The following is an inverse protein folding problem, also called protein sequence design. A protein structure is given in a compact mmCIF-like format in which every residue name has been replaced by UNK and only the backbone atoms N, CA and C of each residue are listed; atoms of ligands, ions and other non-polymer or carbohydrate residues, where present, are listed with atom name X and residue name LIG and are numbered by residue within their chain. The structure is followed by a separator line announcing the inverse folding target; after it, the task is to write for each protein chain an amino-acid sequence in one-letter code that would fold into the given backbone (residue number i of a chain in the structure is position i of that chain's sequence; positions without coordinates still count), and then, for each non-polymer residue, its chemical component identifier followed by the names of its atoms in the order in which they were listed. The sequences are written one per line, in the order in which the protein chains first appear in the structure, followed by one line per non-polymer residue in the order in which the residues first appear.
data_IF_410867824624
#
_entry.id   IF_410867824624
#
_cell.length_a   1.000
_cell.length_b   1.000
_cell.length_c   1.000
_cell.angle_alpha   90.00
_cell.angle_beta   90.00
_cell.angle_gamma   90.00
#
_symmetry.space_group_name_H-M   'P 1'
#
loop_
_entity.id
_entity.type
_entity.pdbx_description
1 polymer ?
#
# COMPACT_ATOMS: atom_id res chain seq x y z
N UNK A 1 21.64 -20.65 14.41
CA UNK A 1 20.26 -20.14 13.12
C UNK A 1 19.34 -19.39 13.93
N UNK A 2 19.45 -18.03 14.80
CA UNK A 2 18.50 -17.67 15.55
C UNK A 2 17.12 -17.56 14.15
N UNK A 3 16.00 -17.65 14.98
CA UNK A 3 14.55 -18.26 14.30
C UNK A 3 13.91 -16.93 13.72
N UNK A 4 13.50 -16.99 12.42
CA UNK A 4 12.72 -16.00 11.82
C UNK A 4 11.38 -15.36 12.80
N UNK A 5 11.88 -14.01 13.35
CA UNK A 5 10.80 -13.51 14.24
C UNK A 5 9.59 -12.46 13.38
N UNK A 6 8.81 -12.98 13.15
CA UNK A 6 7.44 -12.16 12.89
C UNK A 6 7.00 -10.58 13.83
N UNK A 7 6.74 -9.38 13.09
CA UNK A 7 6.91 -8.07 13.89
C UNK A 7 5.32 -7.76 13.05
N UNK A 8 4.66 -6.69 13.74
CA UNK A 8 3.82 -5.92 13.17
C UNK A 8 4.03 -4.61 12.66
N UNK A 9 3.36 -3.79 11.69
CA UNK A 9 3.41 -2.48 11.29
C UNK A 9 4.17 -1.52 12.79
N UNK A 10 5.38 -0.78 12.23
CA UNK A 10 6.23 0.25 12.96
C UNK A 10 6.94 -0.62 14.27
N UNK A 11 6.55 -1.96 14.98
CA UNK A 11 7.82 -2.69 15.50
C UNK A 11 9.11 -2.87 15.26
N UNK A 12 9.11 -2.81 13.88
CA UNK A 12 10.58 -2.94 13.33
C UNK A 12 12.13 -1.89 13.32
N UNK A 13 11.21 -0.72 13.68
CA UNK A 13 11.93 0.28 14.43
C UNK A 13 12.73 -0.30 16.05
N UNK A 14 11.89 -0.49 16.73
CA UNK A 14 12.13 -1.41 18.33
C UNK A 14 13.93 -2.43 18.11
N UNK A 15 13.46 -3.23 17.01
CA UNK A 15 14.09 -4.48 16.56
C UNK A 15 15.80 -3.49 15.97
N UNK A 16 15.25 -2.50 15.26
CA UNK A 16 16.77 -2.06 14.63
C UNK A 16 17.68 -1.24 16.13
N UNK A 17 16.58 -0.66 16.91
CA UNK A 17 17.29 -0.14 18.07
C UNK A 17 17.92 -1.19 19.03
N UNK A 18 17.06 -2.21 19.01
CA UNK A 18 17.66 -3.38 20.08
C UNK A 18 19.32 -3.57 19.51
N UNK A 19 19.15 -4.36 18.08
CA UNK A 19 20.35 -4.32 18.07
C UNK A 19 21.51 -3.52 17.75
N UNK A 20 21.46 -1.98 18.23
CA UNK A 20 22.11 -0.89 18.54
C UNK A 20 22.50 -1.12 20.02
N UNK A 21 22.11 -1.14 20.58
CA UNK A 21 21.80 -1.38 21.73
C UNK A 21 23.12 -3.02 22.26
N UNK A 22 22.01 -3.74 21.46
CA UNK A 22 23.14 -4.66 21.71
C UNK A 22 24.36 -5.13 21.06
N UNK A 23 24.71 -4.14 20.31
CA UNK A 23 26.02 -4.03 19.65
C UNK A 23 26.38 -5.01 18.52
N UNK A 24 24.98 -5.46 18.03
CA UNK A 24 25.03 -6.80 16.87
C UNK A 24 25.52 -6.43 15.19
N UNK A 25 26.66 -7.55 15.11
CA UNK A 25 26.91 -7.61 13.72
C UNK A 25 26.66 -8.21 13.01
N UNK A 26 25.64 -8.55 11.64
CA UNK A 26 25.09 -9.31 10.83
C UNK A 26 24.76 -8.42 9.78
N UNK A 27 23.82 -9.39 9.30
CA UNK A 27 22.54 -9.29 8.05
C UNK A 27 21.90 -9.65 8.76
N UNK A 28 20.45 -8.48 8.46
CA UNK A 28 19.38 -8.28 8.82
C UNK A 28 18.48 -8.68 7.48
N UNK A 29 17.71 -9.59 6.85
CA UNK A 29 16.74 -9.70 6.42
C UNK A 29 15.42 -9.56 6.49
N UNK A 30 14.65 -8.93 6.03
CA UNK A 30 13.52 -8.32 6.35
C UNK A 30 12.60 -8.83 4.72
N UNK A 31 11.10 -9.43 5.21
CA UNK A 31 10.16 -9.76 4.51
C UNK A 31 8.97 -8.81 4.64
N UNK A 32 8.50 -7.89 4.14
CA UNK A 32 7.16 -7.14 3.88
C UNK A 32 6.25 -7.65 3.70
N UNK A 33 5.22 -7.51 4.27
CA UNK A 33 3.66 -8.16 3.86
C UNK A 33 3.01 -6.82 3.07
N UNK A 34 3.04 -6.13 2.22
CA UNK A 34 2.12 -4.88 1.87
C UNK A 34 0.60 -5.29 1.49
N UNK A 35 0.31 -6.15 1.13
CA UNK A 35 -1.23 -6.46 0.89
C UNK A 35 -1.44 -8.14 0.83
N UNK A 36 -2.06 -8.87 1.34
CA UNK A 36 -2.45 -10.67 1.08
C UNK A 36 -2.27 -10.99 -0.11
N UNK A 37 -2.52 -10.12 -1.20
CA UNK A 37 -2.82 -10.63 -2.40
C UNK A 37 -1.68 -10.27 -3.28
N UNK A 38 -0.70 -9.34 -2.57
CA UNK A 38 0.90 -8.75 -3.44
C UNK A 38 2.05 -9.73 -3.18
N UNK A 39 3.22 -9.76 -3.84
CA UNK A 39 4.27 -10.22 -3.51
C UNK A 39 4.85 -10.15 -2.41
N UNK A 40 5.57 -9.96 -1.41
CA UNK A 40 5.99 -10.07 -0.08
C UNK A 40 7.27 -9.43 -0.77
N UNK A 41 8.26 -8.36 0.05
CA UNK A 41 9.16 -8.00 -0.61
C UNK A 41 10.06 -8.13 0.20
N UNK A 42 11.50 -8.04 -0.23
CA UNK A 42 12.75 -8.70 0.44
C UNK A 42 13.55 -7.48 0.26
N UNK A 43 13.72 -7.18 1.93
CA UNK A 43 15.13 -5.75 2.28
C UNK A 43 16.18 -6.49 2.99
N UNK A 44 17.50 -5.90 2.64
CA UNK A 44 18.71 -6.59 3.64
C UNK A 44 18.71 -5.11 4.24
N UNK A 45 19.57 -5.06 5.54
CA UNK A 45 20.40 -4.21 6.23
C UNK A 45 21.71 -5.55 6.27
N UNK A 46 22.78 -4.59 6.31
CA UNK A 46 24.29 -4.89 6.86
C UNK A 46 24.28 -3.90 8.50
N UNK A 47 24.71 -4.97 9.50
CA UNK A 47 24.88 -4.32 10.49
C UNK A 47 25.74 -4.12 11.06
N UNK A 48 26.69 -3.66 11.51
CA UNK A 48 28.11 -4.08 12.13
C UNK A 48 28.36 -2.92 13.33
N UNK A 49 28.38 -3.67 14.45
CA UNK A 49 28.47 -3.20 16.30
C UNK A 49 27.40 -2.39 15.71
N UNK A 50 26.08 -2.61 15.82
CA UNK A 50 25.25 -1.79 15.94
C UNK A 50 24.67 -1.44 15.46
N UNK A 51 25.63 -0.87 14.67
CA UNK A 51 25.27 0.46 13.37
C UNK A 51 24.90 -0.10 11.93
N UNK A 52 23.75 0.21 11.26
CA UNK A 52 23.58 0.04 9.88
C UNK A 52 24.70 0.71 9.13
N UNK A 53 25.00 -0.02 8.24
CA UNK A 53 26.55 0.32 7.10
C UNK A 53 25.78 0.09 5.87
N UNK A 54 24.50 -0.37 5.89
CA UNK A 54 24.08 -0.53 4.44
C UNK A 54 22.74 -1.01 4.23
N UNK A 55 22.30 -0.58 3.01
CA UNK A 55 20.61 -1.16 3.28
C UNK A 55 20.03 -1.21 1.76
N UNK A 56 19.78 -2.72 1.30
CA UNK A 56 19.32 -2.52 0.16
C UNK A 56 18.19 -3.72 -0.28
N UNK A 57 17.84 -3.93 -2.05
CA UNK A 57 16.90 -5.01 -2.28
C UNK A 57 18.18 -6.07 -2.14
N UNK A 58 18.86 -6.17 -1.95
CA UNK A 58 19.61 -7.92 -2.06
C UNK A 58 21.36 -7.22 -1.57
N UNK A 59 22.00 -7.69 -1.18
CA UNK A 59 23.34 -7.82 -0.89
C UNK A 59 24.10 -7.69 -1.93
N UNK A 60 25.16 -6.73 -2.14
CA UNK A 60 26.57 -6.78 -3.43
C UNK A 60 26.96 -8.23 -3.58
N UNK A 61 27.14 -8.79 -4.36
CA UNK A 61 27.89 -9.95 -4.70
C UNK A 61 29.36 -9.98 -4.75
N UNK A 62 30.29 -8.66 -4.63
CA UNK A 62 31.32 -8.31 -4.61
C UNK A 62 31.27 -6.85 -4.51
N UNK A 63 32.89 -6.38 -4.47
CA UNK A 63 32.91 -5.25 -4.24
C UNK A 63 32.77 -4.51 -5.14
N UNK A 64 33.29 -4.64 -6.55
CA UNK A 64 33.27 -4.40 -7.82
C UNK A 64 31.72 -3.82 -8.68
N UNK A 65 31.08 -4.75 -7.98
CA UNK A 65 29.15 -4.23 -7.99
C UNK A 65 28.71 -3.40 -7.17
N UNK A 66 29.44 -3.29 -6.02
CA UNK A 66 28.62 -1.89 -5.26
C UNK A 66 29.47 -0.82 -5.92
N UNK A 67 31.16 -0.76 -6.08
CA UNK A 67 31.81 0.22 -6.47
C UNK A 67 30.97 0.70 -7.98
N UNK A 68 30.48 -0.08 -8.98
CA UNK A 68 29.93 0.43 -9.45
C UNK A 68 28.17 1.03 -9.82
N UNK A 69 27.62 0.42 -8.44
CA UNK A 69 26.45 0.52 -8.36
C UNK A 69 26.48 2.18 -7.84
N UNK A 70 27.69 2.47 -7.06
CA UNK A 70 27.99 3.67 -6.70
C UNK A 70 28.15 4.68 -8.06
N UNK A 71 29.34 4.34 -8.75
CA UNK A 71 29.36 5.25 -9.91
C UNK A 71 28.52 5.31 -10.90
N UNK A 72 27.67 4.63 -11.06
CA UNK A 72 25.84 4.57 -12.15
C UNK A 72 25.53 6.33 -11.18
N UNK A 73 25.36 6.06 -9.79
CA UNK A 73 24.21 6.67 -9.24
C UNK A 73 25.16 8.64 -8.90
N UNK A 74 26.58 8.44 -9.03
CA UNK A 74 26.84 9.50 -9.38
C UNK A 74 27.07 10.20 -11.18
N UNK A 75 26.39 9.37 -11.95
CA UNK A 75 26.58 9.63 -13.42
C UNK A 75 28.22 9.91 -14.02
N UNK A 76 28.85 8.89 -13.20
CA UNK A 76 30.53 9.06 -13.60
C UNK A 76 30.69 7.90 -14.37
N UNK A 77 30.58 8.39 -15.73
CA UNK A 77 31.00 7.51 -17.13
C UNK A 77 32.35 6.84 -16.75
N UNK A 78 33.16 7.06 -16.07
CA UNK A 78 34.33 6.59 -16.31
C UNK A 78 34.71 5.64 -14.71
N UNK A 79 33.51 5.22 -14.18
CA UNK A 79 33.70 4.67 -12.52
C UNK A 79 34.39 3.17 -13.17
N UNK A 80 33.88 2.49 -14.12
CA UNK A 80 34.20 0.86 -14.70
C UNK A 80 36.04 1.32 -15.11
N UNK A 81 36.41 2.05 -15.19
CA UNK A 81 37.73 2.24 -16.11
C UNK A 81 38.59 2.50 -14.54
N UNK A 82 38.13 3.14 -13.40
CA UNK A 82 38.63 3.15 -12.27
C UNK A 82 38.74 1.97 -11.26
N UNK A 83 37.81 1.34 -11.28
CA UNK A 83 37.40 -0.15 -10.76
C UNK A 83 38.49 -1.03 -11.36
N UNK A 84 38.65 -1.20 -12.61
CA UNK A 84 39.61 -1.95 -13.15
C UNK A 84 41.00 -1.60 -13.31
N UNK A 85 41.11 -0.44 -12.91
CA UNK A 85 42.89 0.34 -12.55
C UNK A 85 42.57 -0.31 -11.05
N UNK A 86 42.39 -0.22 -10.39
CA UNK A 86 42.01 -0.27 -8.80
C UNK A 86 42.21 -1.75 -8.52
N UNK A 87 41.24 -2.83 -9.23
CA UNK A 87 41.68 -4.08 -9.04
C UNK A 87 42.94 -4.78 -9.04
N UNK A 88 43.55 -4.17 -10.06
CA UNK A 88 45.06 -4.67 -10.29
C UNK A 88 46.05 -4.46 -9.12
N UNK A 89 45.45 -3.60 -8.46
CA UNK A 89 46.62 -2.88 -7.25
C UNK A 89 45.74 -3.54 -6.23
N UNK A 90 45.08 -4.42 -5.61
CA UNK A 90 44.58 -4.11 -4.16
C UNK A 90 45.33 -5.40 -3.54
N UNK A 91 45.48 -5.96 -1.99
CA UNK A 91 46.21 -6.62 -1.70
C UNK A 91 45.08 -7.66 -1.12
N UNK A 92 44.04 -7.37 -1.26
CA UNK A 92 42.70 -8.03 -0.77
C UNK A 92 41.67 -8.17 -1.75
N UNK A 93 41.26 -9.05 -2.89
CA UNK A 93 40.61 -8.50 -3.89
C UNK A 93 39.50 -8.49 -3.12
N UNK A 94 38.88 -9.05 -2.52
CA UNK A 94 37.32 -9.26 -1.67
C UNK A 94 37.03 -7.84 -1.09
N UNK A 95 38.11 -6.75 -0.46
CA UNK A 95 37.58 -6.20 0.38
C UNK A 95 37.04 -5.23 -0.24
N UNK A 96 36.01 -4.64 0.56
CA UNK A 96 35.21 -3.13 0.08
C UNK A 96 36.00 -2.20 0.47
N UNK A 97 36.29 -1.70 0.99
CA UNK A 97 36.92 -0.68 2.04
C UNK A 97 38.29 -0.59 1.10
N UNK A 98 39.01 -1.28 1.24
CA UNK A 98 40.30 -0.75 0.19
C UNK A 98 40.23 -0.77 -0.95
N UNK A 99 39.21 -1.38 -1.88
CA UNK A 99 38.72 -0.81 -3.15
C UNK A 99 38.35 0.42 -2.87
N UNK A 100 37.40 0.64 -2.30
CA UNK A 100 36.93 1.93 -2.45
C UNK A 100 37.35 3.36 -1.92
N UNK A 101 38.31 3.01 -0.49
CA UNK A 101 39.63 3.82 -0.27
C UNK A 101 41.34 4.58 -1.67
N UNK A 102 40.90 3.14 -2.23
CA UNK A 102 41.83 3.64 -3.68
C UNK A 102 41.23 4.24 -4.48
N UNK A 103 39.66 4.05 -4.70
CA UNK A 103 38.85 4.78 -5.73
C UNK A 103 39.03 6.43 -5.17
N UNK A 104 38.46 6.56 -4.17
CA UNK A 104 38.73 7.86 -3.82
C UNK A 104 40.05 8.46 -3.36
N UNK A 105 41.11 8.10 -3.22
CA UNK A 105 42.45 8.28 -2.96
C UNK A 105 42.68 8.94 -4.99
N UNK A 106 42.37 8.37 -5.73
CA UNK A 106 42.22 8.66 -7.48
C UNK A 106 41.56 9.12 -7.68
N UNK A 107 40.69 9.89 -6.79
CA UNK A 107 39.46 11.29 -7.00
C UNK A 107 38.15 10.88 -7.93
N UNK A 108 37.87 9.33 -7.60
CA UNK A 108 36.79 9.41 -8.84
C UNK A 108 35.55 9.73 -8.45
N UNK A 109 35.73 9.33 -6.60
CA UNK A 109 34.92 10.18 -6.39
C UNK A 109 34.90 10.05 -4.92
N UNK A 110 34.22 10.69 -3.20
CA UNK A 110 34.69 11.48 -2.36
C UNK A 110 33.65 10.16 -1.12
N UNK A 111 34.21 10.36 -0.18
CA UNK A 111 33.66 9.38 1.06
C UNK A 111 32.15 9.55 1.33
N UNK A 112 31.95 11.05 1.24
CA UNK A 112 30.62 11.61 1.47
C UNK A 112 29.69 11.83 0.69
N UNK A 113 30.27 11.51 -0.54
CA UNK A 113 29.21 11.08 -1.83
C UNK A 113 29.10 9.56 -1.66
N UNK A 114 29.67 8.21 -1.45
CA UNK A 114 29.23 7.49 -1.10
C UNK A 114 28.49 7.22 -0.01
N UNK A 115 28.86 7.81 1.28
CA UNK A 115 28.06 7.76 2.35
C UNK A 115 26.46 8.31 2.23
N UNK A 116 26.80 9.67 1.60
CA UNK A 116 25.03 10.07 0.87
C UNK A 116 24.14 8.94 -0.22
N UNK A 117 25.04 8.56 -1.06
CA UNK A 117 24.16 6.70 -1.45
C UNK A 117 23.86 5.57 -0.50
N UNK A 118 24.71 5.28 -0.22
CA UNK A 118 24.04 4.49 1.17
C UNK A 118 23.02 5.00 2.22
N UNK A 119 23.18 6.03 2.57
CA UNK A 119 22.43 6.85 3.35
C UNK A 119 21.07 6.78 3.10
N UNK A 120 20.81 7.23 1.51
CA UNK A 120 19.78 7.46 0.42
C UNK A 120 18.68 5.96 0.33
N UNK A 121 20.07 5.33 0.25
CA UNK A 121 19.46 3.67 0.11
C UNK A 121 18.78 2.65 1.50
N UNK A 122 19.29 3.31 2.21
CA UNK A 122 18.92 2.96 3.71
C UNK A 122 17.76 3.48 3.81
N UNK A 123 17.30 4.72 3.98
CA UNK A 123 15.72 5.90 3.99
C UNK A 123 14.93 4.84 3.35
N UNK A 124 15.44 4.65 1.79
CA UNK A 124 14.68 4.00 1.29
C UNK A 124 13.87 2.45 2.11
N UNK A 125 14.52 1.89 1.88
CA UNK A 125 14.49 0.93 2.49
C UNK A 125 13.51 0.52 3.78
N UNK A 126 14.20 1.64 4.66
CA UNK A 126 13.08 1.85 5.63
C UNK A 126 11.85 2.44 5.57
N UNK A 127 11.74 3.21 4.75
CA UNK A 127 10.57 3.78 4.28
C UNK A 127 9.84 2.83 3.57
N UNK A 128 9.94 2.02 3.18
CA UNK A 128 9.20 0.77 2.50
C UNK A 128 8.97 -0.38 3.48
N UNK A 129 9.85 -0.35 4.21
CA UNK A 129 9.66 -1.69 5.71
C UNK A 129 9.09 -1.41 6.68
N UNK A 130 9.31 -0.21 7.35
CA UNK A 130 8.53 0.17 8.74
C UNK A 130 6.69 0.25 8.64
N UNK A 131 6.21 0.42 7.59
CA UNK A 131 4.77 1.05 7.68
C UNK A 131 4.05 -0.43 7.52
N UNK A 132 4.78 -1.50 7.31
CA UNK A 132 3.85 -2.79 7.08
C UNK A 132 4.48 -4.27 7.90
N UNK A 133 3.87 -5.00 8.10
CA UNK A 133 3.99 -6.20 8.84
C UNK A 133 5.16 -7.19 8.52
N UNK A 134 5.84 -7.80 8.88
CA UNK A 134 6.62 -8.86 8.29
C UNK A 134 7.31 -9.80 8.72
N UNK A 135 8.30 -10.21 8.56
CA UNK A 135 8.79 -11.48 8.63
C UNK A 135 10.94 -10.87 9.16
N UNK A 136 11.57 -11.16 9.65
CA UNK A 136 12.72 -10.53 9.93
C UNK A 136 13.46 -12.14 10.33
N UNK A 137 15.10 -12.19 9.71
CA UNK A 137 16.01 -13.22 10.31
C UNK A 137 17.26 -11.98 10.34
N UNK A 138 17.96 -12.27 11.18
CA UNK A 138 19.49 -11.87 11.68
C UNK A 138 19.99 -13.07 11.07
N UNK A 139 21.17 -13.32 10.16
CA UNK A 139 22.39 -13.59 9.95
C UNK A 139 23.71 -12.85 10.45
N UNK A 140 24.30 -13.82 11.49
CA UNK A 140 25.46 -13.25 12.46
C UNK A 140 27.00 -12.98 11.49
N UNK A 141 26.64 -13.47 10.03
CA UNK A 141 27.40 -13.00 9.01
C UNK A 141 27.38 -11.83 8.64
N UNK A 142 29.35 -10.95 8.97
CA UNK A 142 28.79 -9.57 7.65
C UNK A 142 29.46 -9.84 7.13
N UNK A 143 28.84 -9.55 5.89
CA UNK A 143 29.23 -9.98 4.40
C UNK A 143 30.34 -9.00 4.10
N UNK A 144 30.54 -7.71 4.20
CA UNK A 144 31.43 -6.27 3.90
C UNK A 144 31.45 -5.51 5.05
N UNK A 145 32.64 -5.15 5.26
CA UNK A 145 32.86 -3.62 6.06
C UNK A 145 32.39 -2.44 5.12
N UNK A 146 31.81 -1.21 5.35
CA UNK A 146 31.81 0.02 4.89
C UNK A 146 31.69 1.00 5.74
N UNK A 147 32.32 0.42 7.16
CA UNK A 147 32.36 1.39 8.21
C UNK A 147 33.42 2.38 8.15
N UNK A 148 33.60 3.65 7.82
CA UNK A 148 34.96 4.33 7.68
C UNK A 148 35.03 5.45 8.81
N UNK A 149 36.53 5.55 8.85
CA UNK A 149 37.19 7.11 10.15
C UNK A 149 37.60 6.16 10.59
N UNK A 150 38.45 6.98 11.74
CA UNK A 150 38.71 5.89 12.91
C UNK A 150 38.38 4.80 14.02
N UNK A 151 37.00 5.42 14.34
CA UNK A 151 36.10 5.47 15.05
C UNK A 151 35.01 3.73 14.56
N UNK A 152 35.12 3.75 12.94
CA UNK A 152 34.59 2.42 12.63
C UNK A 152 33.16 2.75 12.35
N UNK A 153 32.65 4.27 12.20
CA UNK A 153 31.27 4.79 12.09
C UNK A 153 30.23 4.08 10.66
N UNK A 154 29.04 4.03 11.50
CA UNK A 154 27.64 3.56 10.49
C UNK A 154 26.94 4.88 10.88
N UNK A 155 25.99 4.23 9.83
CA UNK A 155 24.94 5.13 9.67
C UNK A 155 24.34 6.26 11.04
N UNK A 156 23.69 7.75 11.10
CA UNK A 156 23.86 8.10 12.16
C UNK A 156 21.64 7.71 12.23
N UNK A 157 21.64 7.10 12.88
CA UNK A 157 20.25 6.93 13.34
C UNK A 157 19.51 7.77 13.52
N UNK A 158 19.21 8.99 14.10
CA UNK A 158 18.45 9.91 14.40
C UNK A 158 18.36 10.68 12.81
N UNK A 159 19.41 10.83 11.78
CA UNK A 159 19.23 11.79 10.89
C UNK A 159 18.44 10.49 9.34
N UNK A 160 18.66 9.14 9.72
CA UNK A 160 18.04 8.56 9.07
C UNK A 160 16.65 8.49 9.06
N UNK A 161 16.31 8.17 10.37
CA UNK A 161 14.39 8.61 11.04
C UNK A 161 14.20 10.06 10.55
N UNK A 162 15.09 10.79 10.71
CA UNK A 162 14.59 12.51 10.38
C UNK A 162 14.11 12.14 8.97
N UNK A 163 14.80 11.62 7.78
CA UNK A 163 14.93 11.73 6.48
C UNK A 163 13.97 10.74 6.17
N UNK A 164 13.73 9.41 6.88
CA UNK A 164 12.27 9.10 6.68
C UNK A 164 11.06 9.78 7.01
N UNK A 165 10.86 10.64 7.68
CA UNK A 165 9.55 10.87 8.23
C UNK A 165 9.54 12.44 7.30
N UNK A 166 10.69 12.64 7.09
CA UNK A 166 10.65 13.87 6.00
C UNK A 166 9.86 13.35 4.43
N UNK A 167 10.41 12.03 4.00
CA UNK A 167 9.96 11.43 2.73
C UNK A 167 8.61 10.78 3.21
N UNK A 168 7.89 10.84 4.16
CA UNK A 168 6.56 10.03 4.71
C UNK A 168 5.57 11.48 4.82
N UNK A 169 6.13 12.07 5.20
CA UNK A 169 5.28 13.59 4.84
C UNK A 169 5.43 14.07 3.37
N UNK A 170 6.52 14.12 2.70
CA UNK A 170 6.41 14.35 1.60
C UNK A 170 5.82 13.49 0.47
N UNK A 171 5.39 12.01 0.32
CA UNK A 171 4.90 11.35 0.09
C UNK A 171 3.08 11.45 0.38
N UNK A 172 2.47 11.91 1.70
CA UNK A 172 0.99 12.53 1.94
C UNK A 172 0.76 13.45 1.19
N UNK A 173 1.94 14.28 1.18
CA UNK A 173 1.13 15.41 0.03
C UNK A 173 0.84 15.55 -1.27
N UNK A 174 1.43 14.22 -1.62
CA UNK A 174 0.79 13.59 -3.22
C UNK A 174 -0.31 12.59 -3.23
N UNK A 175 -0.84 12.87 -2.01
CA UNK A 175 -2.38 11.91 -1.96
C UNK A 175 -3.74 13.31 -1.84
N UNK A 176 -4.54 12.68 -2.91
CA UNK A 176 -5.09 11.40 -3.00
C UNK A 176 -5.01 11.35 -4.44
N UNK A 177 -3.92 11.77 -5.07
CA UNK A 177 -3.77 11.72 -6.70
C UNK A 177 -2.74 10.39 -6.78
N UNK A 178 -1.84 10.36 -5.74
CA UNK A 178 -1.13 9.40 -5.27
C UNK A 178 -1.41 8.51 -4.24
N UNK A 179 -2.21 7.44 -3.84
CA UNK A 179 -2.41 7.44 -2.50
C UNK A 179 -1.19 6.53 -1.76
N UNK A 180 -0.41 6.03 -2.68
CA UNK A 180 0.99 5.43 -2.18
C UNK A 180 1.82 4.97 -3.39
N UNK A 181 2.78 4.39 -2.60
CA UNK A 181 3.62 3.71 -3.75
C UNK A 181 3.14 2.28 -4.05
N UNK A 182 2.84 2.09 -3.81
CA UNK A 182 1.78 0.73 -3.99
C UNK A 182 0.90 0.97 -4.98
N UNK A 183 0.21 2.32 -5.46
CA UNK A 183 -0.60 2.85 -6.35
C UNK A 183 0.48 1.76 -8.00
N UNK A 184 -1.17 1.59 -8.74
CA UNK A 184 -0.98 0.77 -9.86
C UNK A 184 -1.23 1.65 -11.13
N UNK A 185 -0.24 2.74 -11.55
CA UNK A 185 -0.98 3.56 -12.97
C UNK A 185 -1.37 2.74 -13.83
N UNK A 186 -2.29 3.36 -14.35
CA UNK A 186 -3.41 3.14 -15.94
C UNK A 186 -3.18 4.25 -16.59
N UNK A 187 -3.16 3.93 -18.24
CA UNK A 187 -3.23 4.90 -19.18
C UNK A 187 -4.26 5.27 -19.09
N UNK A 188 -4.65 6.46 -19.46
CA UNK A 188 -6.23 7.18 -20.04
C UNK A 188 -5.90 7.26 -21.73
N UNK A 189 -7.40 6.09 -22.56
CA UNK A 189 -6.57 6.03 -23.81
C UNK A 189 -6.71 7.39 -24.37
N UNK A 190 -7.71 7.97 -24.29
CA UNK A 190 -8.40 9.54 -24.70
C UNK A 190 -7.14 10.38 -24.85
N UNK A 191 -5.99 10.15 -23.39
CA UNK A 191 -5.00 10.88 -23.91
C UNK A 191 -3.78 11.08 -24.32
N UNK A 192 -3.53 10.13 -25.17
CA UNK A 192 -2.28 9.48 -25.23
C UNK A 192 -2.13 10.29 -26.42
N UNK A 193 -2.78 10.67 -27.48
CA UNK A 193 -3.15 11.00 -28.50
C UNK A 193 -1.84 13.12 -28.23
N UNK A 194 -2.26 13.30 -27.11
CA UNK A 194 -1.65 14.55 -26.48
C UNK A 194 -0.55 14.71 -25.77
N UNK A 195 0.38 13.36 -25.64
CA UNK A 195 2.09 13.69 -25.38
C UNK A 195 2.87 13.65 -26.53
N UNK A 196 3.30 14.65 -26.46
CA UNK A 196 4.39 15.31 -27.37
C UNK A 196 5.73 14.60 -27.02
N UNK A 197 6.30 14.68 -25.81
CA UNK A 197 7.72 14.04 -25.31
C UNK A 197 7.18 12.09 -25.82
N UNK A 198 7.95 12.25 -26.68
CA UNK A 198 9.08 10.62 -27.11
C UNK A 198 9.33 9.65 -25.76
N UNK A 199 10.00 10.16 -25.03
CA UNK A 199 10.84 9.38 -24.20
C UNK A 199 9.48 9.13 -23.48
N UNK A 200 8.90 10.32 -22.69
CA UNK A 200 7.69 9.77 -22.09
C UNK A 200 6.63 8.94 -22.77
N UNK A 201 6.53 8.97 -23.79
CA UNK A 201 5.47 7.47 -24.47
C UNK A 201 6.20 6.71 -24.43
N UNK A 202 7.44 6.40 -24.70
CA UNK A 202 8.42 5.32 -24.39
C UNK A 202 7.97 4.82 -22.80
N UNK A 203 8.49 5.56 -22.16
CA UNK A 203 8.26 5.02 -20.27
C UNK A 203 6.55 4.93 -20.16
N UNK A 204 5.96 4.85 -20.57
CA UNK A 204 4.21 4.59 -20.59
C UNK A 204 4.01 3.28 -20.81
N UNK A 205 4.40 3.30 -22.37
CA UNK A 205 4.27 2.02 -23.25
C UNK A 205 4.91 1.23 -22.26
N UNK A 206 6.29 1.09 -21.63
CA UNK A 206 6.76 -0.41 -21.29
C UNK A 206 6.45 -0.34 -19.68
N UNK A 207 6.09 0.40 -18.97
CA UNK A 207 5.65 0.26 -17.40
C UNK A 207 4.53 0.13 -17.44
N UNK A 208 3.91 1.23 -17.45
CA UNK A 208 2.30 1.08 -17.24
C UNK A 208 1.38 0.44 -18.01
N UNK A 209 1.40 -1.11 -17.48
CA UNK A 209 0.41 -1.95 -17.74
C UNK A 209 -0.83 -2.04 -16.97
N UNK A 210 -0.97 -1.32 -15.75
CA UNK A 210 -1.94 -1.60 -14.78
C UNK A 210 -1.88 -2.47 -14.50
N UNK A 211 -0.81 -3.17 -14.00
CA UNK A 211 -0.62 -4.29 -12.84
C UNK A 211 0.37 -3.95 -12.36
N UNK A 212 1.56 -3.52 -12.75
CA UNK A 212 2.83 -3.04 -11.90
C UNK A 212 2.66 -1.89 -10.97
N UNK A 213 2.90 -2.23 -9.75
CA UNK A 213 3.43 -0.63 -8.58
C UNK A 213 4.17 0.69 -9.23
N UNK A 214 3.56 1.44 -8.67
CA UNK A 214 4.65 2.82 -8.38
C UNK A 214 6.23 2.52 -8.48
N UNK A 215 6.41 1.59 -7.30
CA UNK A 215 7.62 0.66 -6.59
C UNK A 215 8.49 0.01 -7.17
N UNK A 216 7.61 -1.04 -7.97
CA UNK A 216 8.16 -2.11 -9.11
C UNK A 216 8.52 -1.48 -9.83
N UNK A 217 7.94 -0.65 -10.79
CA UNK A 217 8.25 0.36 -11.43
C UNK A 217 9.75 1.25 -11.30
N UNK A 218 9.84 1.68 -10.05
CA UNK A 218 11.10 2.11 -9.59
C UNK A 218 12.18 1.03 -8.91
N UNK A 219 11.98 0.32 -8.73
CA UNK A 219 13.12 -1.05 -8.60
C UNK A 219 13.71 -1.19 -9.78
N UNK A 220 12.34 -1.75 -11.15
CA UNK A 220 13.20 -1.76 -12.05
C UNK A 220 13.86 -0.77 -13.12
N UNK A 221 13.78 0.74 -12.92
CA UNK A 221 14.47 1.44 -13.44
C UNK A 221 16.01 1.88 -12.31
N UNK A 222 16.11 1.18 -11.22
CA UNK A 222 17.20 1.91 -10.20
C UNK A 222 16.52 3.05 -9.95
N UNK A 223 15.50 3.87 -9.81
CA UNK A 223 15.21 5.25 -9.49
C UNK A 223 14.54 5.32 -7.82
N UNK A 224 14.73 6.11 -7.41
CA UNK A 224 13.84 6.72 -6.05
C UNK A 224 12.32 6.79 -6.55
N UNK A 225 11.48 5.72 -5.91
CA UNK A 225 10.41 5.86 -5.72
C UNK A 225 9.81 6.94 -5.50
N UNK A 226 9.79 8.06 -4.91
CA UNK A 226 9.05 9.50 -4.32
C UNK A 226 9.22 10.28 -5.43
N UNK A 227 10.70 10.26 -6.69
CA UNK A 227 10.97 11.45 -7.54
C UNK A 227 10.05 10.04 -8.26
N UNK A 228 9.99 9.22 -8.90
CA UNK A 228 9.08 8.72 -9.80
C UNK A 228 7.71 9.02 -9.81
N UNK A 229 7.54 8.82 -8.24
CA UNK A 229 6.38 9.24 -8.27
C UNK A 229 5.59 10.79 -8.28
N UNK A 230 6.22 11.55 -8.61
CA UNK A 230 6.23 13.28 -8.32
C UNK A 230 6.38 13.21 -9.91
N UNK A 231 7.35 12.28 -10.72
CA UNK A 231 6.48 12.52 -12.19
C UNK A 231 5.41 11.66 -12.39
N UNK A 232 4.91 10.77 -12.32
CA UNK A 232 3.37 10.50 -12.25
C UNK A 232 2.40 11.19 -11.60
N UNK A 233 2.81 11.76 -10.83
CA UNK A 233 1.86 12.73 -10.25
C UNK A 233 1.48 14.01 -11.22
N UNK A 234 2.61 14.10 -12.07
CA UNK A 234 2.48 15.38 -13.13
C UNK A 234 1.26 14.89 -14.08
N UNK A 235 2.05 13.75 -14.60
CA UNK A 235 1.03 12.66 -15.80
C UNK A 235 -0.30 12.62 -15.08
N UNK A 236 -0.52 12.55 -14.08
CA UNK A 236 -1.79 12.31 -13.57
C UNK A 236 -2.48 13.73 -13.74
N UNK A 237 -2.20 14.87 -12.89
CA UNK A 237 -3.37 16.13 -13.33
C UNK A 237 -3.02 16.50 -14.99
N UNK A 238 -2.26 15.84 -15.70
CA UNK A 238 -2.54 15.82 -17.04
C UNK A 238 -3.87 15.21 -17.45
N UNK A 239 -4.06 14.21 -16.84
CA UNK A 239 -5.17 13.23 -17.03
C UNK A 239 -4.56 11.65 -18.31
N UNK A 240 -3.38 11.49 -17.90
CA UNK A 240 -2.46 10.60 -18.95
C UNK A 240 -2.54 9.23 -17.95
N UNK A 241 -2.46 9.50 -16.93
CA UNK A 241 -2.04 8.23 -15.94
C UNK A 241 -3.40 8.16 -14.78
N UNK A 242 -4.29 7.42 -14.71
CA UNK A 242 -4.96 7.32 -13.62
C UNK A 242 -4.34 6.43 -12.33
N UNK A 243 -3.87 6.13 -10.92
CA UNK A 243 -3.17 5.99 -10.04
C UNK A 243 -4.66 5.02 -8.91
N UNK A 244 -4.49 3.99 -8.48
CA UNK A 244 -5.10 3.22 -8.08
C UNK A 244 -4.30 2.30 -6.70
N UNK A 245 -4.24 2.21 -5.83
CA UNK A 245 -3.95 1.02 -5.16
C UNK A 245 -4.96 -0.04 -5.40
N UNK A 246 -4.37 -1.23 -5.71
CA UNK A 246 -4.77 -2.65 -5.85
C UNK A 246 -5.05 -2.75 -4.75
N UNK A 247 -6.61 -2.45 -4.34
CA UNK A 247 -7.40 -2.80 -3.76
C UNK A 247 -8.79 -2.72 -4.14
N UNK A 248 -9.90 -3.85 -4.44
CA UNK A 248 -10.87 -4.07 -4.14
C UNK A 248 -11.59 -3.05 -4.12
N UNK A 249 -12.13 -1.78 -4.99
CA UNK A 249 -12.80 -1.05 -4.68
C UNK A 249 -13.64 -0.84 -3.38
N UNK A 250 -12.91 -0.42 -2.23
CA UNK A 250 -13.07 -0.01 -1.18
C UNK A 250 -12.89 1.46 -0.93
N UNK A 251 -13.70 2.40 -1.22
CA UNK A 251 -13.52 3.94 -1.33
C UNK A 251 -13.42 4.04 0.55
N UNK A 252 -11.82 4.93 0.62
CA UNK A 252 -11.88 5.82 1.98
C UNK A 252 -12.19 7.10 1.08
N UNK A 253 -13.17 7.62 2.00
CA UNK A 253 -13.37 8.77 1.68
C UNK A 253 -12.80 9.89 2.70
N UNK A 254 -12.13 11.11 1.95
CA UNK A 254 -11.21 11.97 2.69
C UNK A 254 -12.35 13.13 3.83
N UNK A 255 -11.94 13.35 4.77
CA UNK A 255 -12.50 14.04 5.26
C UNK A 255 -12.41 15.54 5.15
N UNK A 256 -13.81 16.29 5.16
CA UNK A 256 -14.40 17.43 5.07
C UNK A 256 -16.04 17.08 5.06
N UNK A 257 -16.87 16.58 5.17
CA UNK A 257 -17.76 16.87 4.56
C UNK A 257 -18.59 15.60 5.98
N UNK A 258 -20.22 16.65 6.12
CA UNK A 258 -20.85 15.44 7.67
C UNK A 258 -20.93 14.28 7.00
N UNK A 259 -20.38 13.00 7.64
CA UNK A 259 -20.20 11.63 7.61
C UNK A 259 -21.84 11.35 6.71
N UNK A 260 -22.42 11.05 5.70
CA UNK A 260 -23.41 10.73 4.94
C UNK A 260 -23.55 8.78 5.85
N UNK A 261 -24.48 8.47 6.26
CA UNK A 261 -24.94 7.35 7.21
C UNK A 261 -24.58 6.05 5.77
N UNK A 262 -23.66 5.37 6.20
CA UNK A 262 -23.72 4.05 5.07
C UNK A 262 -25.00 3.15 5.19
N UNK A 263 -24.68 2.95 3.87
CA UNK A 263 -26.51 1.89 3.58
C UNK A 263 -25.55 0.74 2.88
N UNK A 264 -25.42 -0.76 3.73
CA UNK A 264 -24.71 -2.01 3.03
C UNK A 264 -25.99 -2.33 1.91
N UNK A 265 -25.67 -2.58 0.78
CA UNK A 265 -26.51 -3.36 -0.48
C UNK A 265 -26.12 -4.84 -0.55
N UNK A 266 -26.85 -5.82 -0.46
CA UNK A 266 -26.51 -7.06 -0.45
C UNK A 266 -27.46 -7.86 -1.68
N UNK A 267 -26.58 -8.19 -2.83
CA UNK A 267 -27.95 -8.32 -4.13
C UNK A 267 -27.22 -8.80 -5.25
N UNK A 268 -27.13 -10.01 -5.95
CA UNK A 268 -26.45 -10.48 -7.14
C UNK A 268 -26.51 -10.27 -8.32
N UNK A 269 -27.49 -9.28 -8.25
CA UNK A 269 -27.99 -8.55 -9.53
C UNK A 269 -27.06 -7.20 -9.85
N UNK A 270 -26.09 -7.01 -10.59
CA UNK A 270 -25.43 -5.99 -11.08
C UNK A 270 -26.02 -4.67 -11.35
N UNK A 271 -27.55 -4.90 -12.07
CA UNK A 271 -28.58 -4.21 -12.87
C UNK A 271 -29.13 -3.39 -11.14
N UNK A 272 -29.43 -4.18 -10.29
CA UNK A 272 -30.15 -3.62 -9.24
C UNK A 272 -29.02 -2.99 -8.34
N UNK A 273 -27.59 -3.39 -8.29
CA UNK A 273 -27.06 -2.66 -7.24
C UNK A 273 -26.56 -1.73 -7.86
N UNK A 274 -26.47 -0.99 -9.55
CA UNK A 274 -26.75 0.25 -10.02
C UNK A 274 -27.65 1.17 -10.02
N UNK A 275 -28.79 0.37 -10.00
CA UNK A 275 -30.68 1.17 -9.90
C UNK A 275 -30.06 1.67 -8.09
N UNK A 276 -29.58 1.00 -6.79
CA UNK A 276 -29.37 1.59 -6.06
C UNK A 276 -28.81 2.13 -5.73
N UNK A 277 -27.56 2.08 -6.18
CA UNK A 277 -26.30 3.40 -6.10
C UNK A 277 -27.03 4.57 -6.45
N UNK A 278 -27.58 4.03 -7.75
CA UNK A 278 -27.63 5.78 -8.24
C UNK A 278 -28.64 6.47 -7.23
N UNK A 279 -29.90 5.53 -6.95
CA UNK A 279 -31.04 6.11 -6.19
C UNK A 279 -30.63 7.12 -4.74
N UNK A 280 -29.28 6.48 -4.07
CA UNK A 280 -28.89 6.73 -2.76
C UNK A 280 -27.68 7.43 -2.78
N UNK A 281 -26.75 7.40 -3.46
CA UNK A 281 -25.64 8.12 -3.62
C UNK A 281 -25.49 9.50 -3.36
N UNK A 282 -26.42 10.24 -3.70
CA UNK A 282 -26.99 12.10 -3.15
C UNK A 282 -27.36 11.70 -2.02
N UNK A 283 -28.00 10.96 -1.13
CA UNK A 283 -27.90 11.12 0.54
C UNK A 283 -26.62 10.09 1.86
N UNK A 284 -26.70 9.02 0.98
CA UNK A 284 -25.99 8.17 1.72
C UNK A 284 -24.89 7.34 1.09
N UNK A 285 -23.69 7.16 1.63
CA UNK A 285 -22.58 6.13 1.26
C UNK A 285 -22.87 4.83 0.88
N UNK A 286 -23.61 4.39 -0.02
CA UNK A 286 -23.82 3.05 -0.88
C UNK A 286 -22.67 1.91 -0.53
N UNK A 287 -22.95 0.73 0.35
CA UNK A 287 -21.51 -0.20 -0.24
C UNK A 287 -22.13 -1.39 -1.02
N UNK A 288 -21.87 -1.98 -1.71
CA UNK A 288 -22.35 -3.02 -2.44
C UNK A 288 -21.43 -4.15 -2.57
N UNK A 289 -22.29 -5.13 -2.56
CA UNK A 289 -21.53 -6.36 -2.58
C UNK A 289 -22.37 -7.65 -2.87
N UNK A 290 -21.97 -9.22 -3.54
CA UNK A 290 -22.98 -9.69 -4.34
C UNK A 290 -23.35 -10.86 -3.85
N UNK A 291 -22.65 -10.94 -2.27
CA UNK A 291 -23.18 -12.36 -1.40
C UNK A 291 -22.98 -12.10 -0.26
N UNK A 292 -23.15 -13.18 0.33
CA UNK A 292 -23.36 -13.14 2.41
C UNK A 292 -22.13 -13.28 3.10
N UNK A 293 -20.97 -13.93 2.51
CA UNK A 293 -19.83 -13.59 3.14
C UNK A 293 -19.18 -12.60 3.00
N UNK A 294 -18.88 -11.63 1.83
CA UNK A 294 -18.33 -10.52 1.90
C UNK A 294 -19.48 -9.75 2.46
N UNK A 295 -20.75 -9.64 2.51
CA UNK A 295 -21.44 -8.98 3.53
C UNK A 295 -21.06 -9.02 4.77
N UNK A 296 -21.00 -10.19 5.47
CA UNK A 296 -19.91 -9.99 6.80
C UNK A 296 -18.90 -9.44 7.00
N UNK A 297 -17.69 -9.24 6.35
CA UNK A 297 -16.83 -9.16 6.42
C UNK A 297 -17.33 -7.22 6.45
N UNK A 298 -17.98 -6.95 5.34
CA UNK A 298 -18.01 -5.52 5.32
C UNK A 298 -19.03 -4.86 6.50
N UNK A 299 -19.96 -5.53 7.11
CA UNK A 299 -20.83 -5.28 8.59
C UNK A 299 -19.93 -5.23 9.49
N UNK A 300 -19.22 -6.18 9.45
CA UNK A 300 -18.23 -5.85 10.71
C UNK A 300 -17.15 -4.91 11.08
N UNK A 301 -16.67 -4.46 10.09
CA UNK A 301 -15.94 -3.31 9.57
C UNK A 301 -16.31 -1.78 9.24
N UNK A 302 -17.44 -1.67 9.47
CA UNK A 302 -18.08 -0.66 8.71
C UNK A 302 -19.13 0.20 9.62
N UNK A 303 -19.34 1.26 9.73
CA UNK A 303 -20.15 1.58 10.83
C UNK A 303 -22.08 1.37 10.04
N UNK A 304 -21.80 0.12 9.45
CA UNK A 304 -23.23 -0.22 8.73
C UNK A 304 -24.61 0.62 9.47
N UNK A 305 -25.11 1.69 8.78
CA UNK A 305 -26.56 2.57 9.42
C UNK A 305 -27.69 1.50 9.01
N UNK A 306 -27.79 0.80 7.82
CA UNK A 306 -28.92 0.18 7.08
C UNK A 306 -28.12 -0.98 6.23
N UNK A 307 -29.18 -2.08 6.27
CA UNK A 307 -28.98 -3.48 5.27
C UNK A 307 -29.96 -3.57 4.13
N UNK A 308 -29.41 -2.95 2.91
CA UNK A 308 -30.42 -3.31 2.35
C UNK A 308 -29.96 -5.33 1.43
N UNK A 309 -31.26 -6.30 1.87
CA UNK A 309 -30.90 -7.19 1.37
C UNK A 309 -31.54 -8.47 0.57
N UNK A 310 -31.26 -8.70 -0.52
CA UNK A 310 -32.24 -9.40 -1.76
C UNK A 310 -32.15 -10.62 -1.42
N UNK A 311 -33.56 -11.19 -1.21
CA UNK A 311 -34.36 -12.46 -0.08
C UNK A 311 -33.34 -13.41 -1.27
N UNK A 312 -33.19 -13.88 -2.56
CA UNK A 312 -33.28 -14.98 -3.79
C UNK A 312 -31.42 -14.24 -3.73
N UNK A 313 -30.45 -15.21 -3.15
CA UNK A 313 -28.99 -15.02 -3.44
C UNK A 313 -28.63 -16.08 -3.74
N UNK A 314 -27.43 -16.54 -4.66
CA UNK A 314 -27.01 -18.09 -4.32
C UNK A 314 -26.11 -18.59 -3.63
N UNK A 315 -26.16 -19.85 -3.26
CA UNK A 315 -25.85 -20.00 -1.80
C UNK A 315 -26.69 -19.96 -0.61
N UNK A 316 -25.83 -19.01 0.42
CA UNK A 316 -26.70 -18.58 1.42
C UNK A 316 -27.95 -17.69 1.25
N UNK A 317 -29.35 -17.82 1.46
CA UNK A 317 -29.92 -17.11 0.99
C UNK A 317 -30.40 -16.23 1.88
N UNK A 318 -31.44 -15.04 1.49
CA UNK A 318 -31.10 -13.84 2.46
C UNK A 318 -31.35 -13.36 3.52
N UNK A 319 -32.71 -14.98 3.64
CA UNK A 319 -33.28 -14.90 5.07
C UNK A 319 -32.49 -15.62 6.16
N UNK A 320 -31.94 -16.80 5.56
CA UNK A 320 -30.36 -17.44 6.82
C UNK A 320 -29.56 -15.91 6.88
N UNK A 321 -29.16 -15.67 5.88
CA UNK A 321 -28.25 -14.31 6.21
C UNK A 321 -28.88 -13.13 7.37
N UNK A 322 -29.75 -13.07 6.95
CA UNK A 322 -30.66 -12.35 7.93
C UNK A 322 -30.57 -12.84 9.53
N UNK A 323 -30.96 -13.78 10.02
CA UNK A 323 -31.34 -14.64 10.91
C UNK A 323 -29.57 -14.78 11.87
N UNK A 324 -28.71 -14.79 11.06
CA UNK A 324 -27.30 -14.96 11.34
C UNK A 324 -26.91 -13.59 11.60
N UNK A 325 -26.97 -12.35 10.75
CA UNK A 325 -26.51 -11.12 11.65
C UNK A 325 -27.15 -10.80 12.39
N UNK A 326 -28.54 -11.56 12.84
CA UNK A 326 -29.50 -11.00 14.30
C UNK A 326 -28.86 -12.11 15.46
N UNK A 327 -28.16 -12.88 15.14
CA UNK A 327 -28.11 -13.71 16.14
C UNK A 327 -26.80 -12.96 16.74
N UNK A 328 -26.18 -12.02 16.26
CA UNK A 328 -24.74 -11.48 16.85
C UNK A 328 -25.15 -10.62 17.31
N UNK A 329 -25.07 -10.41 18.86
CA UNK A 329 -25.72 -9.38 20.01
C UNK A 329 -24.62 -7.77 19.50
N UNK A 330 -24.04 -7.56 18.35
CA UNK A 330 -23.59 -6.14 17.93
C UNK A 330 -24.48 -6.24 16.62
N UNK A 331 -25.47 -6.42 16.18
CA UNK A 331 -26.00 -6.20 15.02
C UNK A 331 -27.74 -6.14 15.07
N UNK A 332 -27.87 -6.21 16.63
CA UNK A 332 -29.32 -6.73 16.85
C UNK A 332 -30.21 -5.61 16.51
N UNK A 333 -29.51 -4.61 16.52
CA UNK A 333 -30.22 -3.10 16.06
C UNK A 333 -30.48 -2.40 14.70
N UNK A 334 -29.40 -3.01 13.73
CA UNK A 334 -29.09 -2.82 12.65
C UNK A 334 -30.25 -3.03 11.59
N UNK A 335 -31.00 -1.89 11.26
CA UNK A 335 -31.94 -2.12 10.54
C UNK A 335 -31.85 -2.85 8.79
N UNK A 336 -32.91 -3.49 8.89
CA UNK A 336 -32.33 -4.68 7.59
C UNK A 336 -33.77 -4.18 6.71
N UNK A 337 -33.70 -4.25 5.59
CA UNK A 337 -34.80 -3.75 4.50
C UNK A 337 -34.54 -5.10 4.01
N UNK A 338 -35.39 -6.06 3.38
CA UNK A 338 -35.69 -7.16 2.37
C UNK A 338 -36.21 -6.77 1.38
N UNK A 339 -34.83 -6.93 0.12
CA UNK A 339 -35.61 -6.80 -1.47
C UNK A 339 -36.51 -7.87 -1.71
N UNK A 340 -37.73 -8.56 -1.76
CA UNK A 340 -38.56 -9.41 -2.78
C UNK A 340 -38.89 -9.55 -3.97
N UNK A 341 -38.80 -10.53 -4.72
CA UNK A 341 -39.81 -10.59 -6.19
C UNK A 341 -41.62 -10.27 -5.32
N UNK A 342 -42.06 -10.19 -6.92
CA UNK A 342 -43.34 -10.04 -6.17
C UNK A 342 -44.27 -10.72 -6.05
N UNK A 343 -44.07 -12.40 -6.49
CA UNK A 343 -44.55 -13.38 -6.01
C UNK A 343 -44.34 -14.06 -4.49
N UNK A 344 -44.61 -13.97 -3.60
CA UNK A 344 -44.06 -14.25 -2.32
C UNK A 344 -44.90 -13.79 -0.87
N UNK A 345 -46.00 -13.61 -1.16
CA UNK A 345 -46.58 -13.21 0.33
C UNK A 345 -46.52 -13.91 1.58
N UNK A 346 -45.74 -15.31 1.26
CA UNK A 346 -45.05 -15.96 2.45
C UNK A 346 -43.64 -15.51 2.82
N UNK A 347 -42.76 -14.99 2.01
CA UNK A 347 -41.73 -14.21 1.97
C UNK A 347 -41.55 -13.16 3.02
N UNK A 348 -42.56 -12.47 2.66
CA UNK A 348 -43.03 -11.39 3.72
C UNK A 348 -43.40 -11.21 5.14
N UNK A 349 -44.13 -12.68 5.14
CA UNK A 349 -44.12 -13.62 6.00
C UNK A 349 -43.28 -13.99 7.18
N UNK A 350 -42.62 -14.71 6.69
CA UNK A 350 -41.23 -15.44 7.17
C UNK A 350 -40.21 -14.29 7.76
N UNK A 351 -40.21 -13.43 6.64
CA UNK A 351 -39.08 -12.10 7.05
C UNK A 351 -39.32 -11.24 8.19
N UNK A 352 -40.79 -10.94 8.28
CA UNK A 352 -41.13 -10.23 10.07
C UNK A 352 -40.41 -11.42 11.03
N UNK A 353 -40.72 -12.65 10.86
CA UNK A 353 -40.72 -14.06 12.00
C UNK A 353 -38.73 -13.58 12.32
N UNK A 354 -38.24 -13.37 11.17
CA UNK A 354 -36.80 -13.17 10.98
C UNK A 354 -35.59 -12.12 11.46
N UNK A 355 -37.00 -11.15 11.51
CA UNK A 355 -36.33 -9.71 12.18
C UNK A 355 -35.80 -8.77 11.57
N UNK A 356 -36.25 -8.80 10.19
CA UNK A 356 -36.16 -7.51 9.14
C UNK A 356 -37.23 -6.43 9.90
N UNK A 357 -36.57 -5.04 9.39
CA UNK A 357 -37.31 -3.43 9.24
C UNK A 357 -38.68 -3.68 8.24
N UNK A 358 -38.02 -3.77 7.31
CA UNK A 358 -38.90 -3.30 6.02
C UNK A 358 -38.78 -4.10 4.93
N UNK A 359 -39.56 -4.00 4.23
CA UNK A 359 -39.74 -5.11 2.57
C UNK A 359 -39.85 -4.39 1.55
N UNK A 360 -39.64 -4.55 0.70
CA UNK A 360 -39.48 -3.51 -0.69
C UNK A 360 -39.72 -4.63 -1.27
N UNK A 361 -40.71 -4.47 -3.02
CA UNK A 361 -41.05 -5.45 -3.47
C UNK A 361 -40.42 -4.90 -5.51
N UNK A 362 -39.44 -6.18 -5.33
CA UNK A 362 -38.89 -5.74 -6.81
C UNK A 362 -40.02 -5.82 -8.28
N UNK A 363 -39.90 -5.02 -8.94
CA UNK A 363 -38.94 -3.68 -9.22
C UNK A 363 -39.55 -2.54 -8.51
N UNK A 364 -38.09 -2.23 -8.06
CA UNK A 364 -38.16 -1.09 -6.85
C UNK A 364 -37.76 0.12 -7.66
N UNK A 365 -39.30 1.43 -7.08
CA UNK A 365 -38.87 2.81 -8.16
C UNK A 365 -38.10 3.38 -6.66
N UNK A 366 -36.85 4.17 -7.81
CA UNK A 366 -35.93 4.66 -7.05
C UNK A 366 -36.35 5.56 -5.74
N UNK A 367 -37.63 6.53 -6.00
CA UNK A 367 -38.63 7.10 -4.84
C UNK A 367 -38.97 6.47 -3.56
N UNK A 368 -39.20 5.61 -4.25
CA UNK A 368 -39.71 4.31 -2.53
C UNK A 368 -38.30 4.03 -1.91
N UNK A 369 -37.76 3.59 -2.68
CA UNK A 369 -36.45 3.44 -2.07
C UNK A 369 -35.68 4.22 -1.29
N UNK A 370 -35.21 5.40 -1.40
CA UNK A 370 -34.83 6.40 -1.31
C UNK A 370 -35.90 6.91 -0.08
N UNK A 371 -37.11 6.77 0.30
CA UNK A 371 -37.99 7.26 1.20
C UNK A 371 -37.99 6.14 2.68
N UNK A 372 -37.78 4.96 2.30
CA UNK A 372 -37.90 4.28 3.20
C UNK A 372 -36.36 3.80 3.77
N UNK A 373 -35.15 4.35 3.20
CA UNK A 373 -34.13 4.30 3.45
C UNK A 373 -34.19 5.29 4.64
N UNK A 374 -34.60 6.60 4.16
CA UNK A 374 -34.44 7.69 4.92
C UNK A 374 -35.47 7.57 6.52
N UNK A 375 -36.67 6.74 6.42
CA UNK A 375 -37.45 6.54 7.38
C UNK A 375 -36.46 5.59 8.55
N UNK A 376 -36.03 4.73 8.13
CA UNK A 376 -35.17 3.50 9.06
C UNK A 376 -33.55 4.07 9.41
N UNK A 377 -32.70 5.13 8.59
CA UNK A 377 -31.53 5.58 9.15
C UNK A 377 -31.62 6.83 10.18
N UNK A 378 -32.70 7.83 9.97
CA UNK A 378 -33.06 8.90 11.04
C UNK A 378 -34.36 8.62 11.45
N UNK A 379 -34.65 8.10 12.79
CA UNK A 379 -36.46 8.18 13.30
C UNK A 379 -36.84 9.07 13.79
N UNK A 380 -35.54 10.24 13.92
CA UNK A 380 -36.14 11.51 14.25
C UNK A 380 -36.23 12.41 13.70
N UNK A 381 -35.86 12.28 12.66
CA UNK A 381 -35.87 13.55 11.63
C UNK A 381 -37.15 13.92 10.92
N UNK A 382 -38.59 12.70 11.09
CA UNK A 382 -39.80 12.92 10.85
C UNK A 382 -41.05 13.74 11.84
N UNK A 383 -40.25 13.47 13.22
CA UNK A 383 -40.82 14.42 14.20
C UNK A 383 -40.89 15.64 14.71
N UNK A 384 -40.09 16.54 13.44
CA UNK A 384 -40.08 17.68 13.13
C UNK A 384 -40.82 17.94 11.65
N UNK A 385 -41.88 18.02 11.29
CA UNK A 385 -42.85 18.29 10.11
C UNK A 385 -44.09 18.80 10.99
N UNK A 386 -44.36 20.41 10.83
CA UNK A 386 -45.50 20.75 11.39
C UNK A 386 -46.63 20.21 11.15
#
# INVERSE_FOLDING_TARGET
MLNASSYQAGQLVNFLKNLKDEYVSGTVYIKTIVNPDQKPRTRVFVVNNGEIIYGGLKIPHNNQEFARMIGIKLNHSFADTAIKYTMQKLRNPSSFQELLERIVRIRVFKWEEIEAIVHTQVVQVLEQALPHPGQLKLETTVPFDLSYGEDNRGLDWAKLMHDVTTRQQEWATLTPIIPSMDAVPKLIPISWQAITDSKVQQHLRQWVNGVRSLIDIAEQLEEDPLQLARSYMAWAISGWVSLRNEIPETQVISATQKQRPIVLSVDDSLVVQTMIKRALDDNYQVLLVSNAVDALKVINTNPIALLLLDVTMPGIDGLEFCRTVRSIPKFKHLPIIMLTARDKFSDKLRGQMVGATHYLTKPIEPKQLLQTVAKCVDPKALSLQP
#
